data_IF_482485589034
#
_entry.id   IF_482485589034
#
_cell.length_a   1.000
_cell.length_b   1.000
_cell.length_c   1.000
_cell.angle_alpha   90.00
_cell.angle_beta   90.00
_cell.angle_gamma   90.00
#
_symmetry.space_group_name_H-M   'P 1'
#
loop_
_entity.id
_entity.type
_entity.pdbx_description
1 polymer ?
#
# COMPACT_ATOMS: atom_id res chain seq x y z
N UNK A 1 7.37 -16.15 -17.06
CA UNK A 1 5.88 -15.66 -16.54
C UNK A 1 5.03 -16.81 -16.03
N UNK A 2 4.89 -17.98 -17.19
CA UNK A 2 3.51 -18.55 -16.93
C UNK A 2 4.00 -19.63 -15.34
N UNK A 3 4.64 -19.84 -15.11
CA UNK A 3 5.18 -20.87 -14.12
C UNK A 3 4.84 -20.43 -12.60
N UNK A 4 4.92 -19.20 -12.38
CA UNK A 4 4.64 -18.14 -11.25
C UNK A 4 3.28 -18.12 -10.36
N UNK A 5 1.88 -17.74 -11.20
CA UNK A 5 0.85 -17.25 -11.06
C UNK A 5 0.09 -18.85 -10.96
N UNK A 6 0.54 -20.32 -11.60
CA UNK A 6 -0.16 -21.33 -11.08
C UNK A 6 0.23 -21.65 -9.84
N UNK A 7 1.42 -21.65 -9.45
CA UNK A 7 2.27 -21.42 -7.65
C UNK A 7 1.04 -20.76 -6.86
N UNK A 8 1.25 -19.33 -7.07
CA UNK A 8 0.20 -18.48 -6.11
C UNK A 8 -1.20 -18.81 -6.20
N UNK A 9 -1.97 -19.14 -7.15
CA UNK A 9 -3.00 -19.68 -7.26
C UNK A 9 -3.42 -20.83 -6.42
N UNK A 10 -2.41 -22.01 -6.70
CA UNK A 10 -2.67 -22.80 -5.59
C UNK A 10 -1.83 -22.81 -3.94
N UNK A 11 -1.33 -21.34 -3.80
CA UNK A 11 -0.96 -21.05 -2.31
C UNK A 11 -2.12 -20.81 -2.26
N UNK A 12 -2.66 -19.50 -3.02
CA UNK A 12 -4.07 -18.80 -2.35
C UNK A 12 -5.34 -19.84 -2.11
N UNK A 13 -5.50 -21.11 -3.03
CA UNK A 13 -6.82 -21.98 -2.92
C UNK A 13 -6.09 -22.95 -1.36
N UNK A 14 -4.71 -23.04 -1.57
CA UNK A 14 -4.69 -23.72 0.22
C UNK A 14 -4.67 -22.84 1.19
N UNK A 15 -4.90 -21.84 1.17
CA UNK A 15 -5.15 -20.56 2.59
C UNK A 15 -6.58 -20.76 2.71
N UNK A 16 -7.38 -20.28 1.30
CA UNK A 16 -8.64 -20.19 1.78
C UNK A 16 -9.39 -21.51 1.98
N UNK A 17 -8.68 -23.01 1.89
CA UNK A 17 -9.45 -23.97 1.87
C UNK A 17 -8.95 -24.09 3.71
N UNK A 18 -7.78 -23.74 4.10
CA UNK A 18 -6.97 -24.09 5.53
C UNK A 18 -8.41 -22.88 6.23
N UNK A 19 -8.64 -21.61 6.24
CA UNK A 19 -9.58 -20.98 6.62
C UNK A 19 -10.81 -21.65 6.79
N UNK A 20 -11.32 -22.46 5.93
CA UNK A 20 -12.65 -22.89 5.94
C UNK A 20 -12.43 -24.57 6.83
N UNK A 21 -11.26 -25.56 6.37
CA UNK A 21 -11.23 -26.68 7.20
C UNK A 21 -11.46 -25.96 9.11
N UNK A 22 -10.71 -25.15 9.32
CA UNK A 22 -10.87 -24.81 10.33
C UNK A 22 -11.91 -23.58 11.03
N UNK A 23 -12.88 -23.82 10.44
CA UNK A 23 -13.83 -22.81 10.76
C UNK A 23 -13.42 -21.71 11.21
N UNK A 24 -12.21 -20.97 10.56
CA UNK A 24 -11.71 -19.65 10.78
C UNK A 24 -11.41 -18.73 9.95
N UNK A 25 -12.82 -18.78 9.35
CA UNK A 25 -12.94 -17.60 7.95
C UNK A 25 -12.89 -16.33 8.82
N UNK A 26 -13.21 -16.66 9.95
CA UNK A 26 -13.83 -14.92 11.18
C UNK A 26 -12.08 -14.75 11.52
N UNK A 27 -11.37 -15.74 11.91
CA UNK A 27 -10.21 -15.19 12.12
C UNK A 27 -8.90 -14.44 11.32
N UNK A 28 -8.50 -13.42 11.61
CA UNK A 28 -7.66 -12.45 10.96
C UNK A 28 -6.60 -12.90 10.78
N UNK A 29 -6.28 -12.98 9.52
CA UNK A 29 -4.79 -14.01 8.49
C UNK A 29 -4.25 -13.38 7.14
N UNK A 30 -3.19 -13.45 6.87
CA UNK A 30 -2.69 -13.07 5.96
C UNK A 30 -2.07 -14.28 5.49
N UNK A 31 -1.83 -14.57 3.79
CA UNK A 31 -1.35 -15.08 3.28
C UNK A 31 -0.18 -14.44 2.61
N UNK A 32 1.16 -14.46 2.48
CA UNK A 32 2.50 -13.81 2.33
C UNK A 32 2.32 -14.65 0.83
N UNK A 33 2.41 -14.02 -0.71
CA UNK A 33 2.61 -14.84 -1.73
C UNK A 33 4.28 -14.40 -2.18
N UNK A 34 4.99 -13.36 -1.17
CA UNK A 34 6.35 -12.92 -2.09
C UNK A 34 7.04 -11.96 -0.75
N UNK A 35 8.24 -12.35 -1.21
CA UNK A 35 8.78 -11.08 -0.46
C UNK A 35 9.92 -10.77 -1.59
N UNK A 36 10.92 -9.54 -0.85
CA UNK A 36 11.81 -9.45 -1.18
C UNK A 36 12.37 -8.07 -0.02
N UNK A 37 13.78 -9.06 0.24
CA UNK A 37 14.82 -8.04 1.00
C UNK A 37 16.18 -7.49 0.30
N UNK A 38 16.73 -6.17 0.22
CA UNK A 38 17.28 -5.71 -0.22
C UNK A 38 18.17 -4.51 0.28
N UNK A 39 19.92 -4.60 -0.14
CA UNK A 39 20.06 -3.26 0.41
C UNK A 39 20.43 -2.22 -0.39
N UNK A 40 19.44 -1.29 -0.80
CA UNK A 40 19.70 -0.21 -1.39
C UNK A 40 20.80 0.78 -1.38
N UNK A 41 21.57 0.82 -0.84
CA UNK A 41 23.29 0.94 -1.53
C UNK A 41 23.82 0.05 -1.58
N UNK A 42 23.87 -1.30 -1.75
CA UNK A 42 24.63 -2.25 -2.15
C UNK A 42 24.56 -2.78 -3.50
N UNK A 43 25.57 -3.63 -3.94
CA UNK A 43 24.84 -4.05 -5.34
C UNK A 43 24.10 -4.83 -5.11
N UNK A 44 23.28 -5.15 -5.89
CA UNK A 44 22.08 -5.88 -6.35
C UNK A 44 22.05 -7.75 -6.05
N UNK A 45 23.44 -8.18 -6.06
CA UNK A 45 23.68 -8.88 -5.48
C UNK A 45 22.82 -9.75 -4.24
N UNK A 46 22.43 -8.62 -3.15
CA UNK A 46 22.50 -9.45 -1.68
C UNK A 46 20.67 -9.24 -1.66
N UNK A 47 20.05 -10.08 -2.34
CA UNK A 47 18.55 -10.06 -2.34
C UNK A 47 17.99 -11.37 -1.79
N UNK A 48 17.45 -11.52 -0.95
CA UNK A 48 16.66 -12.40 0.00
C UNK A 48 15.25 -12.55 -0.39
N UNK A 49 14.65 -13.55 -1.03
CA UNK A 49 13.52 -13.58 -1.68
C UNK A 49 12.49 -14.47 -0.93
N UNK A 50 13.24 -14.99 0.02
CA UNK A 50 11.92 -16.82 0.90
C UNK A 50 11.50 -15.43 1.75
N UNK A 51 10.09 -15.69 1.89
CA UNK A 51 8.59 -14.93 3.28
C UNK A 51 9.01 -14.99 4.37
N UNK A 52 9.76 -16.03 4.38
CA UNK A 52 10.04 -16.71 6.04
C UNK A 52 10.91 -16.19 6.22
N UNK A 53 12.17 -16.43 5.73
CA UNK A 53 13.16 -15.61 5.97
C UNK A 53 13.47 -14.42 6.33
N UNK A 54 12.55 -13.82 5.51
CA UNK A 54 11.97 -11.63 5.62
C UNK A 54 11.45 -11.62 6.76
N UNK A 55 10.75 -12.49 7.24
CA UNK A 55 9.75 -12.34 8.24
C UNK A 55 10.35 -12.27 9.44
N UNK A 56 11.25 -13.63 9.56
CA UNK A 56 12.38 -13.87 10.99
C UNK A 56 13.32 -12.39 10.85
N UNK A 57 13.87 -12.36 9.81
CA UNK A 57 14.45 -10.96 9.75
C UNK A 57 13.85 -9.52 9.96
N UNK A 58 12.74 -9.41 10.17
CA UNK A 58 12.00 -8.21 10.47
C UNK A 58 11.75 -8.77 12.22
N UNK A 59 11.73 -9.56 12.82
CA UNK A 59 11.33 -10.19 14.08
C UNK A 59 12.89 -10.22 14.55
N UNK A 60 13.96 -10.31 14.10
CA UNK A 60 15.01 -10.07 14.66
C UNK A 60 16.08 -9.17 14.23
N UNK A 61 15.16 -8.30 14.03
CA UNK A 61 15.86 -6.51 13.37
C UNK A 61 15.98 -5.85 14.87
N UNK A 62 16.97 -5.49 14.92
CA UNK A 62 17.61 -4.78 16.62
C UNK A 62 16.22 -3.62 16.67
N UNK A 63 15.71 -2.92 15.83
CA UNK A 63 14.99 -2.12 15.48
C UNK A 63 13.56 -2.40 16.58
N UNK A 64 13.13 -1.71 17.36
CA UNK A 64 11.87 -2.33 18.03
C UNK A 64 10.76 -1.88 17.68
N UNK A 65 10.66 -0.61 16.93
CA UNK A 65 9.52 -0.27 16.41
C UNK A 65 9.87 -0.86 14.99
N UNK A 66 9.18 -2.21 14.64
CA UNK A 66 9.26 -3.02 13.42
C UNK A 66 8.57 -2.14 12.66
N UNK A 67 8.56 -1.16 11.65
CA UNK A 67 8.05 0.02 10.75
C UNK A 67 7.47 -0.90 9.94
N UNK A 68 6.21 -1.14 9.38
CA UNK A 68 5.44 -1.21 8.33
C UNK A 68 4.52 -0.48 7.92
N UNK A 69 4.76 -0.09 6.79
CA UNK A 69 4.15 0.52 5.39
C UNK A 69 3.31 0.03 4.86
N UNK A 70 1.97 0.10 4.75
CA UNK A 70 0.85 -0.47 4.16
C UNK A 70 0.20 -0.15 2.88
N UNK A 71 0.30 -0.28 1.97
CA UNK A 71 -0.51 -0.07 0.79
C UNK A 71 -1.38 -0.91 0.79
N UNK A 72 -3.18 -0.32 1.21
CA UNK A 72 -3.70 -1.48 1.19
C UNK A 72 -4.64 -1.16 -0.40
N UNK A 73 -5.12 -2.28 -1.55
CA UNK A 73 -5.64 -1.48 -2.41
C UNK A 73 -6.48 -2.83 -2.93
N UNK A 74 -7.29 -2.96 -4.03
CA UNK A 74 -8.12 -3.23 -4.90
C UNK A 74 -6.77 -4.20 -6.20
N UNK A 75 -5.84 -3.19 -5.96
CA UNK A 75 -4.24 -3.68 -7.60
C UNK A 75 -5.18 -4.09 -8.70
N UNK A 76 -6.30 -3.51 -9.27
CA UNK A 76 -6.85 -4.64 -10.45
C UNK A 76 -6.72 -3.50 -11.95
N UNK A 77 -6.19 -3.03 -12.13
CA UNK A 77 -4.76 -3.40 -12.10
C UNK A 77 -3.73 -2.11 -11.17
N UNK A 78 -2.83 -2.56 -10.56
CA UNK A 78 -2.18 -1.31 -10.09
C UNK A 78 -1.60 -0.69 -11.14
N UNK A 79 -1.15 0.57 -10.89
CA UNK A 79 -1.11 1.96 -11.34
C UNK A 79 0.03 2.90 -11.22
N UNK A 80 0.27 3.52 -12.43
CA UNK A 80 1.57 4.51 -12.05
C UNK A 80 1.26 5.13 -10.35
N UNK A 81 -0.16 5.67 -10.48
CA UNK A 81 -0.76 6.36 -8.54
C UNK A 81 -0.09 5.33 -7.51
N UNK A 82 -0.09 3.95 -8.01
CA UNK A 82 0.18 2.81 -6.36
C UNK A 82 2.24 3.38 -6.45
N UNK A 83 2.67 3.39 -7.52
CA UNK A 83 3.90 3.45 -7.28
C UNK A 83 4.76 4.59 -6.76
N UNK A 84 4.01 6.09 -7.24
CA UNK A 84 4.09 7.26 -6.78
C UNK A 84 3.54 7.01 -5.13
N UNK A 85 2.48 6.78 -4.93
CA UNK A 85 2.65 6.28 -3.39
C UNK A 85 3.50 5.58 -2.58
N UNK A 86 4.25 4.80 -2.50
CA UNK A 86 4.86 4.18 -2.63
C UNK A 86 6.59 4.85 -2.79
N UNK A 87 6.91 5.24 -3.89
CA UNK A 87 7.74 6.47 -3.69
C UNK A 87 7.64 7.72 -2.60
N UNK A 88 6.69 8.09 -2.51
CA UNK A 88 6.55 8.83 -1.54
C UNK A 88 6.61 9.04 -0.56
N UNK A 89 6.26 7.93 0.40
CA UNK A 89 6.47 7.43 1.16
C UNK A 89 7.78 7.00 1.71
N UNK A 90 7.92 6.73 0.55
CA UNK A 90 9.46 6.59 1.14
C UNK A 90 10.53 8.01 1.59
N UNK A 91 9.85 8.62 0.37
CA UNK A 91 11.03 9.86 0.52
C UNK A 91 10.34 11.12 2.09
N UNK A 92 8.94 10.67 2.25
CA UNK A 92 8.37 10.99 3.19
C UNK A 92 9.73 10.18 4.87
N UNK A 93 9.73 9.50 4.48
CA UNK A 93 10.43 8.60 5.62
C UNK A 93 11.90 8.84 6.19
N UNK A 94 12.90 8.82 4.59
CA UNK A 94 14.04 9.32 4.81
C UNK A 94 14.26 11.15 5.14
N UNK A 95 13.31 11.81 4.43
CA UNK A 95 12.83 13.68 5.26
C UNK A 95 12.51 13.27 6.44
N UNK A 96 11.70 12.37 7.09
CA UNK A 96 11.94 12.60 8.78
C UNK A 96 13.22 12.18 9.20
N UNK A 97 13.74 11.08 9.01
CA UNK A 97 15.49 10.76 9.22
C UNK A 97 16.27 11.60 9.24
N UNK A 98 16.03 12.83 8.28
CA UNK A 98 17.29 13.76 7.96
C UNK A 98 16.24 14.75 8.97
N UNK A 99 15.31 15.35 9.42
CA UNK A 99 15.10 16.53 10.06
C UNK A 99 14.39 16.37 10.99
N UNK A 100 14.40 15.20 12.11
CA UNK A 100 14.14 14.85 13.33
C UNK A 100 15.22 13.88 14.32
N UNK A 101 15.86 14.48 15.48
CA UNK A 101 16.45 13.94 16.31
C UNK A 101 16.24 12.70 17.20
N UNK A 102 14.63 13.08 17.35
CA UNK A 102 13.63 12.21 18.22
C UNK A 102 12.84 11.03 17.40
N UNK A 103 12.53 10.15 17.69
CA UNK A 103 11.62 8.50 17.54
C UNK A 103 12.23 8.37 15.94
N UNK A 104 13.89 8.26 15.71
CA UNK A 104 14.35 8.13 14.68
C UNK A 104 13.85 6.42 14.22
N UNK A 105 13.88 5.87 15.51
CA UNK A 105 13.12 4.15 15.28
C UNK A 105 11.84 3.82 14.84
N UNK A 106 11.30 5.34 14.18
CA UNK A 106 9.50 4.98 13.60
C UNK A 106 9.67 4.84 12.30
N UNK A 107 11.37 5.59 11.76
CA UNK A 107 11.75 5.52 10.27
C UNK A 107 12.68 4.92 9.88
N UNK A 108 13.40 4.58 10.64
CA UNK A 108 14.56 3.37 10.34
C UNK A 108 14.14 1.66 9.40
N UNK A 109 14.38 1.85 8.25
CA UNK A 109 14.57 0.31 7.46
C UNK A 109 12.91 -0.43 7.36
N UNK A 110 12.25 0.68 6.44
CA UNK A 110 10.76 0.22 6.72
C UNK A 110 10.66 -0.59 5.82
N UNK A 111 9.63 -2.07 6.14
CA UNK A 111 8.90 -2.65 5.37
C UNK A 111 7.26 -2.48 4.88
N UNK A 112 7.37 -2.41 3.23
CA UNK A 112 6.30 -2.33 2.46
C UNK A 112 5.57 -3.38 2.66
N UNK A 113 4.44 -3.17 2.36
CA UNK A 113 3.40 -4.29 2.30
C UNK A 113 2.73 -3.76 1.39
N UNK A 114 2.40 -4.38 0.16
CA UNK A 114 1.02 -3.92 -0.56
C UNK A 114 0.04 -5.34 0.08
N UNK A 115 -0.92 -5.36 -0.14
CA UNK A 115 -1.95 -5.95 0.73
C UNK A 115 -3.05 -5.82 -0.12
N UNK A 116 -4.07 -7.01 -0.73
CA UNK A 116 -4.95 -7.20 -1.11
C UNK A 116 -5.77 -8.08 0.10
N UNK A 117 -7.40 -7.45 -0.40
CA UNK A 117 -8.45 -8.19 0.47
C UNK A 117 -9.40 -9.42 -0.79
N UNK A 118 -9.64 -9.97 -0.45
CA UNK A 118 -10.68 -10.66 -1.13
C UNK A 118 -11.81 -10.07 -0.73
N UNK A 119 -12.56 -9.85 0.76
CA UNK A 119 -13.51 -9.60 1.45
C UNK A 119 -13.62 -7.71 1.20
N UNK A 120 -13.35 -7.58 0.08
CA UNK A 120 -13.50 -5.43 -0.18
C UNK A 120 -15.49 -5.39 0.42
N UNK A 121 -15.87 -5.29 1.45
CA UNK A 121 -17.21 -4.42 1.83
C UNK A 121 -18.18 -4.20 0.96
N UNK A 122 -17.56 -3.24 0.12
CA UNK A 122 -17.89 -2.66 -0.79
C UNK A 122 -17.89 -2.76 -2.45
N UNK A 123 -17.41 -4.04 -2.93
CA UNK A 123 -17.32 -3.84 -4.74
C UNK A 123 -17.10 -5.68 -4.53
N UNK A 124 -17.67 -5.80 -5.85
CA UNK A 124 -17.53 -7.60 -6.46
C UNK A 124 -16.61 -7.65 -7.23
N UNK A 125 -15.71 -8.81 -7.03
CA UNK A 125 -14.47 -9.06 -8.18
C UNK A 125 -14.86 -8.94 -9.68
N UNK A 126 -14.38 -8.23 -10.21
CA UNK A 126 -14.18 -7.54 -11.45
C UNK A 126 -13.32 -7.35 -12.67
N UNK A 127 -12.70 -8.40 -13.63
CA UNK A 127 -11.57 -8.47 -14.09
C UNK A 127 -10.44 -9.07 -13.82
N UNK A 128 -9.41 -9.03 -13.31
CA UNK A 128 -8.21 -9.71 -13.46
C UNK A 128 -8.53 -10.67 -11.80
N UNK A 129 -8.11 -11.95 -11.97
CA UNK A 129 -8.40 -12.68 -10.48
C UNK A 129 -7.44 -12.69 -9.58
N UNK A 130 -7.62 -13.16 -8.03
CA UNK A 130 -6.39 -12.66 -6.72
C UNK A 130 -5.11 -13.01 -7.32
N UNK A 131 -5.08 -14.08 -7.95
CA UNK A 131 -3.89 -15.10 -8.50
C UNK A 131 -3.09 -13.63 -9.50
N UNK A 132 -3.74 -13.34 -10.08
CA UNK A 132 -3.35 -12.05 -11.35
C UNK A 132 -2.83 -11.18 -10.54
N UNK A 133 -3.85 -10.23 -9.60
CA UNK A 133 -3.27 -8.95 -8.70
C UNK A 133 -1.94 -9.13 -8.31
N UNK A 134 -2.37 -10.59 -7.57
CA UNK A 134 -0.49 -10.88 -6.18
C UNK A 134 0.45 -10.38 -7.63
N UNK A 135 0.34 -11.36 -9.14
CA UNK A 135 1.17 -11.33 -9.57
C UNK A 135 1.87 -9.64 -10.29
N UNK A 136 0.46 -9.41 -10.68
CA UNK A 136 0.86 -7.36 -10.85
C UNK A 136 1.69 -6.77 -9.58
N UNK A 137 1.10 -7.02 -8.51
CA UNK A 137 1.03 -6.27 -7.25
C UNK A 137 2.81 -6.60 -7.17
N UNK A 138 3.72 -8.09 -7.60
CA UNK A 138 5.07 -8.43 -7.47
C UNK A 138 5.42 -7.86 -8.66
N UNK A 139 5.17 -7.37 -9.49
CA UNK A 139 5.54 -6.38 -11.02
C UNK A 139 6.29 -4.67 -9.92
N UNK A 140 5.08 -4.53 -9.35
CA UNK A 140 4.93 -3.19 -8.84
C UNK A 140 6.24 -2.95 -8.02
N UNK A 141 6.41 -4.44 -7.25
CA UNK A 141 8.00 -3.71 -6.20
C UNK A 141 8.79 -4.34 -6.63
N UNK A 142 9.27 -4.57 -8.23
CA UNK A 142 10.62 -4.52 -8.70
C UNK A 142 10.55 -3.05 -9.18
N UNK A 143 9.60 -2.64 -9.63
CA UNK A 143 9.57 -1.44 -10.72
C UNK A 143 9.74 -0.29 -9.18
N UNK A 144 9.43 -0.31 -8.40
CA UNK A 144 9.41 0.19 -6.48
C UNK A 144 11.25 0.58 -6.27
N UNK A 145 11.35 -1.15 -5.54
CA UNK A 145 12.78 -1.06 -6.05
C UNK A 145 13.21 -0.32 -6.61
N UNK A 146 13.53 -0.15 -8.00
CA UNK A 146 14.58 0.39 -8.93
C UNK A 146 14.45 1.93 -8.54
N UNK A 147 12.92 2.37 -8.63
CA UNK A 147 12.71 3.97 -7.82
C UNK A 147 13.98 4.39 -6.76
N UNK A 148 13.16 3.64 -5.47
CA UNK A 148 13.87 3.98 -4.67
C UNK A 148 15.56 3.81 -4.23
N UNK A 149 16.21 2.79 -5.07
CA UNK A 149 17.49 2.71 -4.87
C UNK A 149 18.04 3.96 -5.97
N UNK A 150 17.39 4.26 -6.73
CA UNK A 150 17.81 5.64 -7.41
C UNK A 150 17.72 7.09 -6.82
N UNK A 151 16.03 6.88 -6.46
CA UNK A 151 16.49 8.10 -5.12
C UNK A 151 16.92 8.13 -4.04
N UNK A 152 17.34 7.35 -3.35
CA UNK A 152 18.26 7.28 -2.24
C UNK A 152 19.65 7.66 -2.55
N UNK A 153 20.37 6.66 -3.60
CA UNK A 153 21.34 6.82 -4.18
C UNK A 153 21.81 8.68 -4.70
N UNK A 154 20.55 9.29 -5.20
CA UNK A 154 20.65 10.45 -5.69
C UNK A 154 20.48 11.71 -4.48
N UNK A 155 19.87 11.54 -3.52
CA UNK A 155 19.23 12.52 -2.73
C UNK A 155 19.57 12.18 -1.13
N UNK A 156 19.62 10.65 -1.02
CA UNK A 156 19.88 10.26 0.56
C UNK A 156 20.90 9.33 1.14
N UNK A 157 22.12 9.87 -0.27
CA UNK A 157 23.36 9.04 0.30
C UNK A 157 23.81 8.64 2.09
N UNK A 158 23.18 10.18 2.78
CA UNK A 158 24.14 10.33 3.78
C UNK A 158 22.86 9.24 5.19
N UNK A 159 21.95 8.71 4.46
CA UNK A 159 21.16 7.98 5.42
C UNK A 159 21.42 6.23 4.95
N UNK A 160 22.98 5.95 4.71
CA UNK A 160 23.18 4.50 4.43
C UNK A 160 22.72 3.65 5.69
N UNK A 161 23.27 4.51 6.95
CA UNK A 161 22.74 3.44 8.20
C UNK A 161 21.66 3.27 8.50
N UNK A 162 20.67 3.78 8.01
CA UNK A 162 19.13 4.31 8.28
C UNK A 162 18.12 3.62 7.63
N UNK A 163 18.77 3.59 6.14
CA UNK A 163 17.68 3.04 5.22
C UNK A 163 18.58 2.12 4.49
N UNK A 164 19.23 1.09 4.61
CA UNK A 164 20.24 0.77 3.67
C UNK A 164 18.90 -0.86 3.47
N UNK A 165 18.31 -1.63 4.73
CA UNK A 165 17.75 -2.91 4.74
C UNK A 165 15.92 -2.79 4.51
N UNK A 166 15.73 -2.40 3.19
CA UNK A 166 14.28 -1.92 2.68
C UNK A 166 13.94 -3.81 2.59
N UNK A 167 12.66 -3.99 3.25
CA UNK A 167 12.00 -5.24 2.66
C UNK A 167 10.62 -5.11 1.88
N UNK A 168 10.30 -5.65 1.07
CA UNK A 168 8.81 -5.57 0.34
C UNK A 168 8.19 -6.68 0.52
N UNK A 169 7.00 -6.82 0.74
CA UNK A 169 5.99 -8.25 0.77
C UNK A 169 4.65 -7.74 0.43
N UNK A 170 4.40 -9.11 -0.65
CA UNK A 170 2.92 -9.04 -0.99
C UNK A 170 1.84 -10.14 -0.34
N UNK A 171 0.83 -9.39 0.29
CA UNK A 171 0.24 -10.34 0.95
C UNK A 171 -1.65 -10.16 0.67
N UNK A 172 -2.13 -11.06 1.20
CA UNK A 172 -3.78 -11.27 0.84
C UNK A 172 -4.32 -11.69 2.06
N UNK A 173 -5.22 -10.76 2.71
CA UNK A 173 -5.93 -10.75 3.63
C UNK A 173 -7.11 -11.51 3.83
N UNK A 174 -8.15 -12.09 4.24
CA UNK A 174 -9.57 -12.24 4.51
C UNK A 174 -10.10 -11.55 5.10
N UNK A 175 -9.95 -10.57 6.01
CA UNK A 175 -10.45 -9.50 6.65
C UNK A 175 -10.34 -8.37 5.53
N UNK A 176 -11.89 -7.84 6.17
CA UNK A 176 -11.54 -6.23 5.32
C UNK A 176 -11.46 -4.94 6.08
N UNK A 177 -11.71 -4.88 7.18
CA UNK A 177 -11.46 -3.92 8.16
C UNK A 177 -9.68 -3.75 8.34
N UNK A 178 -9.53 -2.15 8.82
CA UNK A 178 -8.18 -2.05 8.85
C UNK A 178 -7.86 -2.56 10.21
N UNK A 179 -8.74 -2.63 11.26
CA UNK A 179 -7.91 -2.86 13.12
C UNK A 179 -8.07 -4.27 12.70
N UNK A 180 -8.56 -5.04 12.08
CA UNK A 180 -8.42 -6.91 12.07
C UNK A 180 -7.48 -6.78 11.08
N UNK A 181 -6.98 -6.50 9.73
CA UNK A 181 -5.77 -5.92 9.20
C UNK A 181 -4.06 -6.06 10.51
N UNK A 182 -4.54 -5.35 11.24
CA UNK A 182 -3.77 -5.03 12.24
C UNK A 182 -3.29 -6.51 12.77
N UNK A 183 -4.80 -6.63 13.60
CA UNK A 183 -4.26 -8.47 14.47
C UNK A 183 -3.40 -9.48 13.21
N UNK A 184 -3.96 -9.50 12.11
CA UNK A 184 -3.25 -10.50 11.46
C UNK A 184 -2.13 -9.88 10.97
N UNK A 185 -1.97 -8.77 10.86
CA UNK A 185 0.08 -8.47 11.40
C UNK A 185 0.75 -9.01 12.22
N UNK A 186 -0.06 -8.65 13.56
CA UNK A 186 0.98 -8.42 14.75
C UNK A 186 1.04 -10.54 14.60
N UNK A 187 0.20 -10.84 14.01
CA UNK A 187 0.54 -12.28 14.20
C UNK A 187 1.54 -13.24 13.58
N UNK A 188 2.36 -12.43 12.88
CA UNK A 188 3.39 -12.51 12.29
C UNK A 188 4.51 -11.79 12.35
N UNK A 189 3.92 -10.50 13.03
CA UNK A 189 4.95 -9.17 13.27
C UNK A 189 4.83 -8.99 14.80
N UNK A 190 4.69 -9.80 16.05
CA UNK A 190 4.15 -9.24 16.75
C UNK A 190 4.14 -7.84 17.28
N UNK A 191 5.87 -7.32 17.59
CA UNK A 191 6.43 -5.41 17.57
C UNK A 191 5.94 -4.57 16.28
N UNK A 192 5.17 -4.99 15.34
CA UNK A 192 4.77 -4.06 14.22
C UNK A 192 3.96 -3.01 14.82
N UNK A 193 4.40 -1.73 14.26
CA UNK A 193 3.82 -0.75 13.84
C UNK A 193 3.26 -0.33 12.71
N UNK A 194 2.35 -0.36 12.48
CA UNK A 194 1.74 -0.23 11.11
C UNK A 194 1.36 0.99 10.57
N UNK A 195 2.06 1.70 9.38
CA UNK A 195 1.47 2.72 8.99
C UNK A 195 0.60 2.80 7.74
N UNK A 196 -0.72 3.01 7.18
CA UNK A 196 -1.80 2.74 6.34
C UNK A 196 -1.61 3.73 5.76
N UNK A 197 -1.34 3.45 4.20
CA UNK A 197 -1.48 4.41 3.45
C UNK A 197 -2.48 4.55 2.67
N UNK A 198 -3.39 5.98 2.96
CA UNK A 198 -4.76 5.99 2.63
C UNK A 198 -5.10 7.12 1.40
N UNK A 199 -6.01 7.14 0.82
CA UNK A 199 -6.70 8.19 0.20
C UNK A 199 -7.54 9.13 0.72
N UNK A 200 -7.93 10.05 0.44
CA UNK A 200 -9.22 10.86 1.29
C UNK A 200 -10.23 10.09 1.58
N UNK A 201 -10.85 9.82 0.44
CA UNK A 201 -11.81 9.20 0.58
C UNK A 201 -11.60 8.25 1.67
N UNK A 202 -11.00 7.11 1.84
CA UNK A 202 -10.13 5.81 2.36
C UNK A 202 -10.35 6.38 3.75
N UNK A 203 -9.93 7.06 3.96
CA UNK A 203 -9.81 8.04 5.54
C UNK A 203 -10.86 8.27 5.90
N UNK A 204 -11.70 8.58 5.29
CA UNK A 204 -13.35 9.60 5.53
C UNK A 204 -13.80 8.23 6.09
N UNK A 205 -13.77 7.35 5.15
CA UNK A 205 -14.82 5.69 5.55
C UNK A 205 -14.64 5.33 6.79
N UNK A 206 -12.37 5.07 6.95
CA UNK A 206 -12.43 4.28 8.17
C UNK A 206 -12.66 5.35 9.14
N UNK A 207 -13.06 6.89 9.39
CA UNK A 207 -13.64 7.25 10.68
C UNK A 207 -16.07 7.04 10.59
N UNK A 208 -16.37 6.18 9.43
CA UNK A 208 -17.60 6.02 9.42
C UNK A 208 -18.19 5.04 10.99
N UNK A 209 -19.18 5.62 11.02
CA UNK A 209 -19.80 4.91 12.37
C UNK A 209 -20.10 3.20 11.87
N UNK A 210 -20.54 3.37 10.53
CA UNK A 210 -21.41 2.27 10.39
C UNK A 210 -20.33 0.85 9.83
N UNK A 211 -19.03 0.98 10.07
CA UNK A 211 -18.07 0.19 10.17
C UNK A 211 -17.65 -0.52 11.43
N UNK A 212 -18.09 0.39 12.80
CA UNK A 212 -18.26 0.40 13.85
C UNK A 212 -19.26 -0.14 14.81
N UNK A 213 -20.49 -1.18 14.21
CA UNK A 213 -21.54 -1.43 14.60
C UNK A 213 -21.34 -2.56 15.70
N UNK A 214 -22.05 -2.37 16.88
CA UNK A 214 -22.03 -3.17 17.90
C UNK A 214 -20.51 -3.24 18.89
N UNK A 215 -19.51 -1.94 18.43
CA UNK A 215 -18.09 -1.96 18.97
C UNK A 215 -18.30 0.00 19.64
N UNK A 216 -17.76 0.28 20.51
CA UNK A 216 -17.47 1.10 21.22
C UNK A 216 -15.87 2.01 20.23
N UNK A 217 -16.69 2.75 19.09
CA UNK A 217 -15.71 3.01 17.95
C UNK A 217 -14.72 4.42 18.29
N UNK A 218 -14.53 5.26 19.27
CA UNK A 218 -13.78 5.81 20.29
C UNK A 218 -12.82 4.94 20.97
N UNK A 219 -13.37 3.82 21.75
CA UNK A 219 -12.57 3.28 22.21
C UNK A 219 -11.06 2.30 21.23
N UNK A 220 -11.90 1.80 20.33
CA UNK A 220 -11.36 1.03 18.88
C UNK A 220 -10.09 1.73 18.22
N UNK A 221 -10.86 3.09 18.14
CA UNK A 221 -10.02 4.08 17.00
C UNK A 221 -8.47 4.46 18.46
N UNK A 222 -8.71 4.59 19.59
CA UNK A 222 -8.13 5.12 20.71
C UNK A 222 -7.13 3.98 20.82
N UNK A 223 -7.21 2.83 20.61
CA UNK A 223 -6.42 1.31 20.52
C UNK A 223 -5.53 1.63 19.19
N UNK A 224 -6.35 1.83 18.15
CA UNK A 224 -5.63 1.78 16.84
C UNK A 224 -4.48 2.64 16.77
N UNK A 225 -4.91 4.33 17.02
CA UNK A 225 -3.68 5.19 17.12
C UNK A 225 -2.60 5.00 18.12
N UNK A 226 -3.20 4.54 19.12
CA UNK A 226 -1.66 3.89 20.10
C UNK A 226 -0.45 3.54 19.39
N UNK A 227 -0.40 2.77 18.69
CA UNK A 227 0.67 2.04 18.38
C UNK A 227 1.03 2.22 16.53
N UNK A 228 -0.30 2.47 15.85
CA UNK A 228 -0.72 3.05 14.35
C UNK A 228 -0.97 4.25 13.62
N UNK A 229 -0.26 4.08 12.91
CA UNK A 229 -0.29 5.72 12.06
C UNK A 229 -1.28 5.57 10.83
N UNK A 230 -1.50 6.65 9.57
CA UNK A 230 -1.91 6.53 8.34
C UNK A 230 -1.07 7.82 7.57
N UNK A 231 -0.80 7.10 6.93
CA UNK A 231 -0.34 8.57 5.46
C UNK A 231 -1.20 8.17 4.75
N UNK A 232 -1.68 9.91 4.65
CA UNK A 232 -2.54 10.25 3.69
C UNK A 232 -2.55 11.09 2.65
N UNK A 233 -2.52 10.67 1.72
CA UNK A 233 -2.40 11.39 0.51
C UNK A 233 -3.77 11.85 -0.49
N UNK A 234 -3.28 13.11 -0.51
CA UNK A 234 -5.19 13.67 -1.09
C UNK A 234 -5.19 13.29 -2.63
N UNK A 235 -6.41 13.45 -3.12
CA UNK A 235 -6.14 13.36 -4.83
C UNK A 235 -6.98 14.67 -5.27
N UNK A 236 -6.83 15.20 -6.33
CA UNK A 236 -7.82 16.27 -7.86
C UNK A 236 -9.09 15.22 -8.17
N UNK A 237 -10.24 15.23 -6.72
CA UNK A 237 -11.23 14.61 -7.63
C UNK A 237 -11.85 15.36 -8.44
N UNK A 238 -12.34 14.85 -9.87
CA UNK A 238 -13.01 15.17 -10.84
C UNK A 238 -14.22 15.73 -10.31
N UNK A 239 -14.55 17.33 -9.52
CA UNK A 239 -16.25 17.91 -10.10
C UNK A 239 -16.58 18.62 -11.43
N UNK A 240 -16.92 18.01 -12.43
CA UNK A 240 -17.05 18.23 -13.49
C UNK A 240 -16.93 19.36 -14.03
N UNK A 241 -17.17 20.47 -13.09
CA UNK A 241 -17.64 21.97 -13.09
C UNK A 241 -16.71 22.80 -12.72
N UNK A 242 -15.80 22.61 -12.18
CA UNK A 242 -14.81 23.69 -11.69
C UNK A 242 -12.99 23.39 -12.05
N UNK A 243 -12.56 24.40 -12.35
CA UNK A 243 -11.26 24.56 -13.41
C UNK A 243 -10.07 23.92 -11.81
N UNK A 244 -9.03 23.40 -12.76
CA UNK A 244 -8.22 22.97 -11.60
C UNK A 244 -7.89 23.69 -10.79
N UNK A 245 -7.65 24.63 -10.35
CA UNK A 245 -7.23 25.46 -9.31
C UNK A 245 -8.16 25.35 -8.43
N UNK A 246 -9.79 25.66 -8.44
CA UNK A 246 -9.97 25.79 -7.51
C UNK A 246 -10.60 23.92 -7.16
N UNK A 247 -10.19 23.53 -8.11
CA UNK A 247 -10.22 22.05 -7.37
C UNK A 247 -9.31 21.24 -5.97
N UNK A 248 -7.76 21.73 -6.78
CA UNK A 248 -7.08 21.96 -5.87
C UNK A 248 -7.14 22.69 -4.35
N UNK A 249 -7.69 23.75 -4.26
CA UNK A 249 -7.60 24.73 -3.26
C UNK A 249 -9.02 24.11 -2.21
N UNK A 250 -9.71 23.21 -3.03
CA UNK A 250 -11.41 22.77 -1.72
C UNK A 250 -11.13 21.56 -1.80
N UNK A 251 -9.99 20.74 -2.08
CA UNK A 251 -9.76 19.31 -1.62
C UNK A 251 -8.67 19.39 -0.22
N UNK A 252 -7.45 20.22 -0.61
CA UNK A 252 -6.57 20.79 0.27
C UNK A 252 -7.17 21.08 2.00
N UNK A 253 -7.97 22.01 1.63
CA UNK A 253 -9.56 22.91 2.61
C UNK A 253 -10.33 21.71 3.61
N UNK A 254 -10.99 20.73 2.79
CA UNK A 254 -11.75 19.85 3.49
C UNK A 254 -10.72 18.46 4.17
N UNK A 255 -9.01 18.29 3.48
CA UNK A 255 -8.61 16.82 4.24
C UNK A 255 -7.92 18.13 5.57
N UNK A 256 -8.03 19.19 5.26
CA UNK A 256 -7.37 19.79 6.64
C UNK A 256 -8.56 19.82 7.00
N UNK A 257 -9.84 20.30 7.25
CA UNK A 257 -10.73 20.21 7.85
C UNK A 257 -11.04 19.17 8.55
N UNK A 258 -10.85 17.87 7.80
CA UNK A 258 -11.34 16.82 8.51
C UNK A 258 -10.43 16.17 9.58
N UNK A 259 -8.76 16.66 9.44
CA UNK A 259 -7.98 16.62 10.54
C UNK A 259 -7.78 17.67 11.73
N UNK A 260 -8.25 19.01 11.56
CA UNK A 260 -8.28 20.08 12.27
C UNK A 260 -9.60 19.99 13.27
N UNK A 261 -10.60 19.94 12.93
CA UNK A 261 -12.13 20.19 12.99
C UNK A 261 -12.59 18.41 13.14
N UNK A 262 -12.57 18.18 12.28
CA UNK A 262 -13.67 16.82 11.97
C UNK A 262 -13.06 15.38 13.03
N UNK A 263 -13.79 14.18 12.58
CA UNK A 263 -13.27 13.23 13.60
C UNK A 263 -12.11 12.62 13.80
N UNK A 264 -11.26 13.36 12.86
CA UNK A 264 -9.59 13.04 13.00
C UNK A 264 -8.97 13.58 13.41
N UNK A 265 -9.53 14.79 14.39
CA UNK A 265 -9.08 15.72 14.93
C UNK A 265 -8.00 15.22 16.53
N UNK A 266 -8.52 14.12 17.10
CA UNK A 266 -7.61 13.81 18.35
C UNK A 266 -6.60 13.07 17.55
N UNK A 267 -6.80 12.64 16.69
CA UNK A 267 -5.54 11.81 16.19
C UNK A 267 -4.64 12.32 15.50
N UNK A 268 -4.70 13.87 14.96
CA UNK A 268 -3.84 14.59 13.95
C UNK A 268 -1.93 14.23 13.80
N UNK A 269 -1.76 13.76 15.25
CA UNK A 269 -0.33 13.98 14.95
C UNK A 269 0.35 12.36 14.91
N UNK A 270 -0.98 11.47 14.82
CA UNK A 270 -0.62 10.08 14.28
C UNK A 270 -1.17 9.91 12.40
N UNK A 271 -1.78 11.30 11.92
CA UNK A 271 -2.35 11.07 10.42
C UNK A 271 -0.95 12.12 9.40
N UNK A 272 -0.34 11.82 9.12
CA UNK A 272 0.59 12.44 7.83
C UNK A 272 0.07 12.77 6.82
N UNK A 273 0.06 13.82 6.42
CA UNK A 273 -0.12 14.48 4.75
C UNK A 273 0.83 14.39 3.91
N UNK A 274 0.49 13.90 2.94
CA UNK A 274 1.48 14.43 1.33
C UNK A 274 0.92 15.46 0.79
N UNK A 275 1.46 16.92 1.34
CA UNK A 275 0.68 17.84 0.38
C UNK A 275 1.44 18.26 -0.94
N UNK A 276 2.31 17.42 -1.19
CA UNK A 276 3.15 17.74 -2.87
C UNK A 276 2.77 16.44 -3.82
N UNK A 277 1.55 15.51 -3.20
CA UNK A 277 0.85 14.57 -4.25
C UNK A 277 0.00 15.31 -5.33
N UNK A 278 -0.75 16.22 -4.79
CA UNK A 278 -1.50 16.64 -5.72
C UNK A 278 -0.41 17.43 -7.05
N UNK A 279 1.03 17.66 -6.83
CA UNK A 279 1.54 18.75 -7.79
C UNK A 279 1.75 18.18 -9.30
N UNK A 280 1.51 16.35 -9.35
CA UNK A 280 1.59 15.65 -10.15
C UNK A 280 -0.25 15.61 -11.12
N UNK A 281 -0.11 16.80 -12.04
CA UNK A 281 -1.53 16.95 -12.31
C UNK A 281 -2.09 15.49 -13.40
N UNK A 282 -1.20 14.86 -13.56
CA UNK A 282 -1.43 13.33 -14.34
C UNK A 282 -1.15 12.47 -13.18
N UNK A 283 -0.89 11.68 -12.62
CA UNK A 283 -1.20 11.03 -11.86
C UNK A 283 -1.79 11.33 -10.80
N UNK A 284 -2.18 12.60 -10.20
CA UNK A 284 -3.38 12.68 -9.40
C UNK A 284 -4.75 12.61 -10.02
N UNK A 285 -5.19 12.02 -10.80
CA UNK A 285 -6.09 11.83 -11.82
C UNK A 285 -5.93 10.42 -12.04
N UNK A 286 -4.83 9.65 -11.73
CA UNK A 286 -4.71 8.11 -12.67
C UNK A 286 -5.49 6.95 -11.90
N UNK A 287 -6.52 6.22 -12.12
CA UNK A 287 -7.39 5.19 -11.40
C UNK A 287 -7.01 4.28 -11.83
N UNK A 288 -7.64 2.73 -10.93
CA UNK A 288 -7.81 1.70 -12.18
C UNK A 288 -8.82 1.37 -12.38
N UNK A 289 -9.79 2.43 -12.39
CA UNK A 289 -11.44 1.91 -13.04
C UNK A 289 -10.83 2.68 -14.34
N UNK A 290 -10.37 3.58 -14.61
CA UNK A 290 -10.09 4.69 -15.83
C UNK A 290 -9.00 3.75 -16.39
N UNK A 291 -8.24 3.37 -15.76
CA UNK A 291 -7.13 2.14 -16.77
C UNK A 291 -7.68 0.82 -17.40
N UNK A 292 -9.14 0.26 -16.32
CA UNK A 292 -9.59 -1.11 -17.10
C UNK A 292 -10.81 -0.52 -18.39
N UNK A 293 -10.97 0.98 -18.18
CA UNK A 293 -12.08 1.17 -19.16
C UNK A 293 -11.41 1.66 -20.31
N UNK A 294 -10.19 1.84 -20.31
CA UNK A 294 -9.11 2.14 -21.91
C UNK A 294 -8.67 0.78 -21.77
N UNK A 295 -8.83 0.18 -21.41
CA UNK A 295 -8.29 -1.79 -21.83
C UNK A 295 -9.50 -1.46 -22.59
N UNK A 296 -11.16 -1.71 -21.74
CA UNK A 296 -11.93 -2.10 -22.94
C UNK A 296 -12.21 -1.65 -24.16
N UNK A 297 -11.96 -0.13 -24.15
CA UNK A 297 -12.27 0.40 -25.22
C UNK A 297 -10.94 0.32 -26.06
N UNK A 298 -9.92 -0.07 -25.75
CA UNK A 298 -8.46 0.64 -26.72
C UNK A 298 -7.52 -0.54 -26.02
N UNK A 299 -7.60 -1.47 -26.58
CA UNK A 299 -6.70 -2.66 -25.55
C UNK A 299 -5.62 -2.78 -26.27
N UNK A 300 -5.07 -2.29 -27.46
CA UNK A 300 -4.16 -2.41 -28.54
C UNK A 300 -3.46 -0.79 -27.86
N UNK A 301 -3.89 0.18 -27.54
CA UNK A 301 -3.28 1.70 -27.57
C UNK A 301 -2.48 1.50 -26.50
N UNK A 302 -1.28 1.54 -26.89
CA UNK A 302 -0.12 1.21 -25.75
C UNK A 302 -0.23 2.37 -24.84
N UNK A 303 0.31 4.00 -25.91
CA UNK A 303 0.59 5.18 -25.82
C UNK A 303 -0.55 5.57 -24.67
N UNK A 304 -1.78 5.38 -24.48
CA UNK A 304 -2.68 5.93 -23.95
C UNK A 304 -2.78 5.14 -22.44
N UNK A 305 -2.16 3.63 -22.61
CA UNK A 305 -2.28 2.57 -21.31
C UNK A 305 -0.85 3.25 -20.39
N UNK A 306 0.02 3.81 -20.97
CA UNK A 306 1.42 4.09 -20.23
C UNK A 306 1.06 5.50 -19.81
N UNK A 307 0.36 6.29 -19.84
CA UNK A 307 -0.23 6.98 -19.01
C UNK A 307 -0.61 6.81 -17.86
N UNK A 308 -1.42 5.93 -17.26
CA UNK A 308 -1.70 5.42 -16.30
C UNK A 308 -1.27 3.80 -15.68
N UNK A 309 -0.36 3.01 -16.62
CA UNK A 309 0.05 1.75 -16.53
C UNK A 309 1.26 1.74 -16.81
N UNK A 310 2.22 0.99 -15.38
CA UNK A 310 3.87 0.89 -16.19
C UNK A 310 3.63 -0.29 -17.36
N UNK A 311 4.82 -0.47 -18.08
CA UNK A 311 4.98 -1.22 -19.26
C UNK A 311 4.94 -2.52 -19.24
N UNK A 312 5.35 -2.84 -17.84
CA UNK A 312 5.31 -4.25 -17.24
C UNK A 312 4.22 -4.86 -16.85
N UNK A 313 3.42 -4.37 -16.68
CA UNK A 313 1.82 -4.16 -16.58
C UNK A 313 1.18 -4.08 -17.27
N UNK A 314 1.31 -3.51 -18.31
CA UNK A 314 0.67 -3.44 -19.80
C UNK A 314 1.03 -4.92 -20.15
N UNK A 315 2.13 -4.96 -20.64
CA UNK A 315 2.99 -6.52 -21.44
C UNK A 315 2.15 -7.69 -20.27
N UNK A 316 2.04 -7.67 -18.93
CA UNK A 316 1.52 -8.31 -18.11
C UNK A 316 -0.29 -8.62 -18.81
N UNK A 317 -0.92 -8.04 -18.53
CA UNK A 317 -2.20 -7.33 -18.94
C UNK A 317 -2.81 -8.20 -20.45
N UNK A 318 -1.40 -7.63 -21.32
CA UNK A 318 -2.06 -8.50 -22.97
C UNK A 318 -1.62 -9.89 -23.07
N UNK A 319 -0.10 -10.27 -22.25
CA UNK A 319 0.01 -11.46 -22.58
C UNK A 319 -0.94 -12.66 -21.87
N UNK A 320 -1.77 -12.26 -20.88
CA UNK A 320 -2.98 -13.17 -20.41
C UNK A 320 -4.26 -12.55 -20.76
N UNK A 321 -4.16 -11.57 -21.30
CA UNK A 321 -5.90 -11.50 -22.06
C UNK A 321 -6.82 -10.90 -21.18
N UNK A 322 -6.02 -9.89 -20.16
CA UNK A 322 -6.71 -9.53 -18.53
C UNK A 322 -7.71 -8.47 -19.69
N UNK A 323 -9.01 -8.56 -18.85
CA UNK A 323 -9.86 -7.25 -18.77
C UNK A 323 -10.46 -6.88 -20.81
N UNK A 324 -10.01 -7.94 -21.68
CA UNK A 324 -10.31 -8.31 -22.85
C UNK A 324 -12.26 -8.70 -22.93
#
# INVERSE_FOLDING_TARGET
MNYNIKLITAKVNTFFKNLQNNNSTEIPSILYTYGKQFNIFGKDENVITDTNDILNNINNDKNKNKNIVILDSSFNPPTLAHIKLLTETFNFYCEQLLNTNENKDKFLNPTFILLITNNNVDKKLVGANISQRLKMMEIITDIFQKQIITIANDKYKSLNNEVNNIRVLVGLTNVGRFIDKVIAIKQFIPEANPAFIMGIDTITRFFMEKYYIGLNMKEILDGFFKDNSIICADRIMYEENKTSADNKSNNNNKLKQFITEGPAKPYKNKIYIFNSWLNDEIISKVSSSEARNILKENYSNHEKLQKFLPKEIIDFIIYYNIYN
#
